data_IF_645984997078
#
_entry.id   IF_645984997078
#
_cell.length_a   1.000
_cell.length_b   1.000
_cell.length_c   1.000
_cell.angle_alpha   90.00
_cell.angle_beta   90.00
_cell.angle_gamma   90.00
#
_symmetry.space_group_name_H-M   'P 1'
#
loop_
_entity.id
_entity.type
_entity.pdbx_description
1 polymer ?
#
# COMPACT_ATOMS: atom_id res chain seq x y z
N UNK A 1 -4.39 -3.18 35.28
CA UNK A 1 -3.56 -4.60 35.69
C UNK A 1 -2.19 -4.07 36.28
N UNK A 2 -2.04 -4.50 37.65
CA UNK A 2 -0.81 -4.01 38.39
C UNK A 2 0.64 -4.98 37.99
N UNK A 3 1.02 -4.26 37.63
CA UNK A 3 2.64 -4.74 36.90
C UNK A 3 2.94 -5.75 38.34
N UNK A 4 3.59 -6.72 38.13
CA UNK A 4 4.09 -7.49 39.20
C UNK A 4 5.71 -6.82 39.57
N UNK A 5 5.47 -6.67 41.11
CA UNK A 5 6.64 -5.73 41.29
C UNK A 5 7.98 -6.89 40.91
N UNK A 6 7.80 -7.55 40.95
CA UNK A 6 9.42 -8.74 40.15
C UNK A 6 9.68 -8.31 39.28
N UNK A 7 8.64 -7.84 37.91
CA UNK A 7 9.51 -7.33 36.50
C UNK A 7 9.81 -6.33 36.90
N UNK A 8 9.67 -5.44 37.42
CA UNK A 8 10.01 -3.74 37.03
C UNK A 8 11.40 -3.79 38.07
N UNK A 9 11.58 -4.82 38.55
CA UNK A 9 13.10 -4.82 39.41
C UNK A 9 13.95 -5.52 38.18
N UNK A 10 13.98 -6.10 37.21
CA UNK A 10 14.37 -6.78 36.55
C UNK A 10 14.96 -5.68 35.26
N UNK A 11 14.06 -4.89 35.04
CA UNK A 11 14.03 -3.86 33.87
C UNK A 11 15.19 -2.65 34.70
N UNK A 12 14.91 -2.57 36.00
CA UNK A 12 15.80 -1.57 36.59
C UNK A 12 17.31 -1.35 37.25
N UNK A 13 17.63 -2.97 36.34
CA UNK A 13 19.18 -3.65 36.43
C UNK A 13 19.77 -3.84 35.41
N UNK A 14 19.09 -3.70 34.11
CA UNK A 14 19.34 -3.88 32.65
C UNK A 14 20.00 -2.28 32.26
N UNK A 15 21.22 -2.09 31.55
CA UNK A 15 21.64 -0.59 31.26
C UNK A 15 20.51 -0.41 30.13
N UNK A 16 20.64 0.93 30.18
CA UNK A 16 19.37 1.47 29.32
C UNK A 16 19.23 0.79 28.19
N UNK A 17 21.01 0.63 27.38
CA UNK A 17 20.83 0.51 26.12
C UNK A 17 20.91 -0.73 25.76
N UNK A 18 21.19 -1.82 26.59
CA UNK A 18 20.62 -3.08 26.83
C UNK A 18 18.68 -3.44 26.39
N UNK A 19 18.68 -2.37 27.29
CA UNK A 19 16.66 -2.12 27.12
C UNK A 19 16.43 -2.14 25.59
N UNK A 20 16.76 -0.78 25.58
CA UNK A 20 16.50 -0.25 23.88
C UNK A 20 16.56 -1.66 23.00
N UNK A 21 18.14 -2.16 22.53
CA UNK A 21 18.54 -3.06 21.80
C UNK A 21 17.58 -4.36 21.52
N UNK A 22 17.13 -4.30 23.32
CA UNK A 22 15.58 -5.25 23.50
C UNK A 22 14.64 -5.49 22.74
N UNK A 23 14.13 -3.80 22.99
CA UNK A 23 13.07 -3.41 22.71
C UNK A 23 12.89 -3.35 21.06
N UNK A 24 13.96 -2.53 19.83
CA UNK A 24 13.90 -2.76 19.00
C UNK A 24 13.80 -4.20 17.99
N UNK A 25 14.91 -5.19 18.72
CA UNK A 25 15.07 -6.69 18.47
C UNK A 25 13.32 -7.34 18.05
N UNK A 26 12.75 -6.99 19.36
CA UNK A 26 11.41 -7.47 19.93
C UNK A 26 10.41 -6.39 18.82
N UNK A 27 10.25 -5.40 18.40
CA UNK A 27 9.84 -4.52 16.74
C UNK A 27 10.06 -5.29 16.04
N UNK A 28 11.42 -5.59 15.66
CA UNK A 28 12.17 -5.86 14.20
C UNK A 28 11.25 -6.96 13.54
N UNK A 29 11.12 -8.36 15.42
CA UNK A 29 10.60 -9.26 14.82
C UNK A 29 9.23 -9.24 14.92
N UNK A 30 8.23 -8.65 15.42
CA UNK A 30 7.22 -8.28 15.24
C UNK A 30 6.78 -7.35 14.40
N UNK A 31 7.78 -7.06 13.54
CA UNK A 31 7.50 -5.93 11.95
C UNK A 31 7.41 -7.29 10.37
N UNK A 32 8.93 -8.29 10.83
CA UNK A 32 9.09 -9.17 9.97
C UNK A 32 7.88 -10.38 9.71
N UNK A 33 7.17 -10.51 10.77
CA UNK A 33 6.23 -11.33 10.93
C UNK A 33 4.65 -10.62 10.44
N UNK A 34 4.77 -9.03 10.45
CA UNK A 34 4.00 -8.23 10.00
C UNK A 34 3.54 -8.35 8.63
N UNK A 35 4.93 -8.45 7.92
CA UNK A 35 5.15 -8.33 6.25
C UNK A 35 4.94 -9.28 6.01
N UNK A 36 4.66 -10.46 6.19
CA UNK A 36 3.87 -11.82 6.17
C UNK A 36 2.62 -11.87 5.31
N UNK A 37 1.97 -10.72 5.47
CA UNK A 37 0.19 -10.74 5.90
C UNK A 37 0.48 -9.21 4.94
N UNK A 38 0.34 -8.99 4.02
CA UNK A 38 -0.08 -7.10 3.15
C UNK A 38 -1.84 -6.94 3.56
N UNK A 39 -1.68 -5.86 3.66
CA UNK A 39 -3.18 -5.29 3.74
C UNK A 39 -3.15 -4.43 2.41
N UNK A 40 -4.31 -4.16 1.85
CA UNK A 40 -4.71 -3.33 0.76
C UNK A 40 -5.46 -2.02 1.48
N UNK A 41 -5.47 -0.77 1.51
CA UNK A 41 -5.91 0.27 2.57
C UNK A 41 -6.01 1.22 1.05
N UNK A 42 -7.51 1.88 1.52
CA UNK A 42 -7.95 2.68 0.48
C UNK A 42 -8.10 4.11 1.36
N UNK A 43 -7.24 5.58 0.34
CA UNK A 43 -7.70 6.59 0.65
C UNK A 43 -8.48 7.09 -0.15
N UNK A 44 -9.53 7.21 0.26
CA UNK A 44 -11.12 8.53 0.34
C UNK A 44 -10.77 9.95 1.13
N UNK A 45 -10.99 10.64 -0.18
CA UNK A 45 -10.99 11.93 0.28
C UNK A 45 -12.25 12.59 0.06
N UNK A 46 -13.29 11.71 -0.57
CA UNK A 46 -14.85 12.35 -0.88
C UNK A 46 -15.37 12.62 -0.18
N UNK A 47 -15.14 13.04 1.16
CA UNK A 47 -15.66 13.46 2.26
C UNK A 47 -15.84 15.30 2.08
N UNK A 48 -16.97 16.00 1.94
CA UNK A 48 -16.72 16.84 2.16
C UNK A 48 -16.00 18.28 2.89
N UNK A 49 -15.33 19.03 2.62
CA UNK A 49 -14.93 20.21 3.72
C UNK A 49 -15.09 20.72 4.62
N UNK A 50 -16.31 20.58 5.04
CA UNK A 50 -16.75 20.90 6.42
C UNK A 50 -17.07 19.60 7.54
N UNK A 51 -16.99 18.52 6.57
CA UNK A 51 -16.92 16.98 7.84
C UNK A 51 -15.67 17.20 8.50
N UNK A 52 -15.83 17.12 9.51
CA UNK A 52 -14.72 16.29 10.48
C UNK A 52 -14.23 15.16 10.11
N UNK A 53 -14.64 14.33 9.47
CA UNK A 53 -14.63 13.19 9.08
C UNK A 53 -13.39 13.24 7.50
N UNK A 54 -12.85 14.38 7.39
CA UNK A 54 -12.53 14.95 5.92
C UNK A 54 -10.62 13.95 5.14
N UNK A 55 -10.37 13.74 6.58
CA UNK A 55 -9.24 12.89 6.12
C UNK A 55 -9.32 11.21 6.95
N UNK A 56 -9.90 10.26 5.83
CA UNK A 56 -10.18 9.13 6.52
C UNK A 56 -8.79 8.31 5.55
N UNK A 57 -7.98 7.10 6.30
CA UNK A 57 -7.64 6.12 5.52
C UNK A 57 -8.80 5.20 5.32
N UNK A 58 -9.44 4.57 5.01
CA UNK A 58 -10.85 3.82 4.37
C UNK A 58 -9.81 2.33 4.71
N UNK A 59 -10.26 1.44 4.94
CA UNK A 59 -9.95 0.12 4.81
C UNK A 59 -10.94 -1.00 4.53
N UNK A 60 -10.62 -1.32 3.01
CA UNK A 60 -11.65 -2.41 2.26
C UNK A 60 -10.83 -3.50 2.03
N UNK A 61 -11.90 -4.49 3.73
CA UNK A 61 -12.07 -5.58 3.11
C UNK A 61 -12.27 -6.12 4.40
N UNK A 62 -12.76 -7.56 4.61
CA UNK A 62 -13.11 -8.15 5.89
C UNK A 62 -11.78 -9.04 6.41
N UNK A 63 -10.57 -9.23 5.12
CA UNK A 63 -9.54 -9.98 5.48
C UNK A 63 -8.42 -8.79 6.88
N UNK A 64 -8.68 -7.65 6.18
CA UNK A 64 -7.94 -6.66 6.91
C UNK A 64 -8.09 -6.39 8.17
N UNK A 65 -9.56 -6.94 8.72
CA UNK A 65 -9.54 -7.21 10.51
C UNK A 65 -9.21 -7.93 11.00
N UNK A 66 -8.77 -9.17 10.57
CA UNK A 66 -8.01 -10.25 11.13
C UNK A 66 -6.43 -9.81 11.22
N UNK A 67 -6.03 -9.05 9.87
CA UNK A 67 -4.67 -8.46 9.77
C UNK A 67 -4.22 -7.97 10.95
N UNK A 68 -5.09 -6.42 11.03
CA UNK A 68 -4.97 -5.87 11.60
C UNK A 68 -5.09 -6.19 13.34
N UNK A 69 -5.70 -7.08 13.86
CA UNK A 69 -6.10 -7.55 15.24
C UNK A 69 -5.03 -8.46 15.57
N UNK A 70 -4.19 -9.63 14.07
CA UNK A 70 -2.93 -10.03 13.92
C UNK A 70 -2.13 -9.33 14.77
N UNK A 71 -1.52 -7.79 13.90
CA UNK A 71 -0.28 -7.15 13.99
C UNK A 71 -0.65 -6.57 15.55
N UNK A 72 -1.81 -5.62 15.82
CA UNK A 72 -1.88 -5.43 17.26
C UNK A 72 -1.35 -6.59 18.33
N UNK A 73 -1.95 -7.89 17.98
CA UNK A 73 -1.27 -8.59 19.01
C UNK A 73 0.20 -9.11 18.83
N UNK A 74 0.89 -8.72 17.62
CA UNK A 74 2.13 -8.93 17.53
C UNK A 74 3.10 -7.74 18.51
N UNK A 75 2.12 -6.57 18.93
CA UNK A 75 3.08 -5.48 19.25
C UNK A 75 2.18 -4.72 20.42
N UNK A 76 1.15 -5.49 20.87
CA UNK A 76 0.63 -5.29 22.20
C UNK A 76 1.38 -5.23 23.58
N UNK A 77 2.21 -5.85 23.88
CA UNK A 77 2.75 -6.23 24.66
C UNK A 77 4.41 -5.61 24.61
N UNK A 78 4.99 -5.12 23.70
CA UNK A 78 5.84 -4.12 23.84
C UNK A 78 5.28 -2.97 23.57
N UNK A 79 4.57 -2.43 23.13
CA UNK A 79 3.56 -0.79 23.48
C UNK A 79 3.58 -0.94 24.15
N UNK A 80 2.75 -1.41 25.64
CA UNK A 80 2.94 -1.16 27.11
C UNK A 80 3.91 -1.09 27.72
N UNK A 81 4.98 -0.97 28.02
CA UNK A 81 6.45 -0.97 28.49
C UNK A 81 6.31 0.42 28.86
N UNK A 82 6.59 1.39 27.85
CA UNK A 82 7.05 2.71 28.47
C UNK A 82 7.17 3.38 26.83
N UNK A 83 7.23 4.81 27.11
CA UNK A 83 7.26 6.01 25.82
C UNK A 83 8.35 5.39 24.93
N UNK A 84 9.71 5.49 25.28
CA UNK A 84 10.66 4.60 23.79
C UNK A 84 9.85 3.72 23.40
N UNK A 85 9.18 2.61 24.06
CA UNK A 85 8.97 0.99 23.44
C UNK A 85 8.09 1.72 22.34
N UNK A 86 7.13 2.42 22.84
CA UNK A 86 6.00 2.85 21.76
C UNK A 86 6.34 3.54 20.72
N UNK A 87 7.01 4.66 20.60
CA UNK A 87 8.04 5.34 19.82
C UNK A 87 8.41 4.51 19.02
N UNK A 88 9.46 3.05 19.51
CA UNK A 88 10.12 2.09 18.43
C UNK A 88 8.93 1.24 17.49
N UNK A 89 8.11 1.21 18.50
CA UNK A 89 6.55 0.20 17.88
C UNK A 89 5.98 1.67 16.27
N UNK A 90 6.08 2.64 16.95
CA UNK A 90 4.75 3.38 15.99
C UNK A 90 6.39 4.02 14.66
N UNK A 91 7.03 3.96 14.75
CA UNK A 91 8.08 4.09 13.94
C UNK A 91 7.93 3.08 12.39
N UNK A 92 7.84 1.83 12.82
CA UNK A 92 7.48 0.45 12.04
C UNK A 92 6.10 0.19 12.24
N UNK A 93 5.00 0.72 13.10
CA UNK A 93 3.62 0.36 12.63
C UNK A 93 3.12 1.84 12.88
N UNK A 94 2.19 2.05 12.00
CA UNK A 94 1.23 3.48 12.57
C UNK A 94 0.06 3.27 12.69
N UNK A 95 -0.82 3.76 13.28
CA UNK A 95 -2.16 3.79 13.64
C UNK A 95 -2.95 4.47 12.74
N UNK A 96 -4.01 4.18 12.60
CA UNK A 96 -4.77 4.77 11.56
C UNK A 96 -6.27 4.16 11.94
N UNK A 97 -7.32 5.64 11.71
CA UNK A 97 -8.79 5.51 11.80
C UNK A 97 -9.15 4.37 11.06
N UNK A 98 -9.91 3.55 11.18
CA UNK A 98 -10.76 2.83 10.59
C UNK A 98 -12.11 2.76 10.48
N UNK A 99 -12.64 2.88 9.28
CA UNK A 99 -13.90 2.87 8.81
C UNK A 99 -14.39 1.38 8.51
N UNK A 100 -15.33 0.95 8.83
CA UNK A 100 -16.01 0.17 8.10
C UNK A 100 -16.94 0.60 7.65
N UNK A 101 -17.02 0.39 6.08
CA UNK A 101 -17.98 0.57 4.95
C UNK A 101 -18.55 -0.79 5.26
N UNK A 102 -19.75 -0.41 5.96
CA UNK A 102 -20.92 -1.24 5.65
C UNK A 102 -22.28 -0.66 4.87
N UNK A 103 -22.63 -0.82 4.19
CA UNK A 103 -23.95 -0.34 3.40
C UNK A 103 -24.80 0.30 4.19
N UNK A 104 -25.01 -1.02 5.01
CA UNK A 104 -26.40 -0.84 5.92
C UNK A 104 -26.60 -0.11 7.33
N UNK A 105 -24.66 0.15 7.76
CA UNK A 105 -24.75 1.31 8.94
C UNK A 105 -24.20 2.61 8.74
N UNK A 106 -25.01 3.23 9.02
CA UNK A 106 -24.33 4.57 8.92
C UNK A 106 -23.53 4.98 10.38
N UNK A 107 -23.40 4.22 11.32
CA UNK A 107 -22.59 4.23 12.43
C UNK A 107 -21.36 3.45 11.82
N UNK A 108 -20.43 4.82 11.67
CA UNK A 108 -19.23 4.87 11.03
C UNK A 108 -18.07 5.25 12.57
N UNK A 109 -18.28 4.15 13.34
CA UNK A 109 -17.09 3.57 14.49
C UNK A 109 -15.86 4.33 14.18
N UNK A 110 -14.94 5.21 14.11
CA UNK A 110 -13.60 4.55 14.19
C UNK A 110 -12.66 3.76 15.07
N UNK A 111 -12.67 2.78 14.57
CA UNK A 111 -11.67 1.66 15.47
C UNK A 111 -10.08 1.80 14.36
N UNK A 112 -9.24 1.43 15.51
CA UNK A 112 -8.09 1.78 14.79
C UNK A 112 -6.99 0.83 14.37
N UNK A 113 -6.29 0.92 13.09
CA UNK A 113 -5.82 -0.25 12.17
C UNK A 113 -4.31 -0.17 12.56
N UNK A 114 -3.66 -0.92 12.80
CA UNK A 114 -2.23 -0.84 13.08
C UNK A 114 -1.56 -1.26 11.40
N UNK A 115 -0.78 -0.45 10.74
CA UNK A 115 -0.36 -0.12 9.20
C UNK A 115 0.79 -0.60 9.34
N UNK A 116 1.30 -1.33 8.43
CA UNK A 116 2.57 -1.00 7.84
C UNK A 116 3.08 -0.36 6.94
N UNK A 117 3.41 1.27 6.47
CA UNK A 117 3.15 2.11 5.55
C UNK A 117 4.62 1.14 4.32
N UNK A 118 5.27 0.44 4.99
CA UNK A 118 6.53 -0.17 3.75
C UNK A 118 6.13 -1.14 3.15
N UNK A 119 4.99 -2.02 3.47
CA UNK A 119 4.36 -3.12 2.95
C UNK A 119 2.99 -3.28 2.88
N UNK A 120 2.00 -2.41 3.03
CA UNK A 120 1.18 -2.26 2.84
C UNK A 120 0.94 -1.70 1.23
N UNK A 121 -0.49 -1.76 0.62
CA UNK A 121 -0.85 -1.35 -0.72
C UNK A 121 -1.61 0.02 -0.27
N UNK A 122 -1.41 1.19 -0.81
CA UNK A 122 -2.41 1.97 -0.85
C UNK A 122 -2.98 2.29 -1.95
N UNK A 123 -4.79 2.24 -1.79
CA UNK A 123 -5.21 2.40 -3.40
C UNK A 123 -5.87 3.71 -2.76
N UNK A 124 -5.69 4.65 -4.25
CA UNK A 124 -6.52 5.63 -4.35
C UNK A 124 -6.97 5.34 -5.68
N UNK A 125 -8.28 6.24 -5.18
CA UNK A 125 -9.47 6.61 -6.44
C UNK A 125 -9.35 7.52 -7.24
N UNK A 126 -9.25 7.40 -9.09
CA UNK A 126 -8.84 8.42 -9.53
C UNK A 126 -9.86 9.74 -8.84
N UNK A 127 -11.03 9.77 -8.94
CA UNK A 127 -11.44 11.35 -8.75
C UNK A 127 -11.54 11.50 -7.04
N UNK A 128 -10.52 11.34 -6.61
CA UNK A 128 -9.95 11.97 -5.20
C UNK A 128 -8.49 11.43 -4.80
N UNK A 129 -7.79 12.36 -5.75
CA UNK A 129 -6.39 12.73 -5.25
C UNK A 129 -6.69 13.61 -4.87
N UNK A 130 -6.02 13.79 -3.18
CA UNK A 130 -6.12 14.32 -2.13
C UNK A 130 -4.53 14.75 -2.15
N UNK A 131 -3.78 14.87 -2.72
CA UNK A 131 -2.61 15.66 -3.49
C UNK A 131 -1.88 16.38 -1.74
N UNK A 132 -3.49 17.13 -1.17
CA UNK A 132 -3.45 17.65 -0.13
C UNK A 132 -3.63 17.35 1.05
N UNK A 133 -3.70 15.63 1.41
CA UNK A 133 -3.46 14.79 1.86
C UNK A 133 -1.93 14.49 2.23
N UNK A 134 -1.03 15.11 1.42
CA UNK A 134 0.25 14.71 1.39
C UNK A 134 1.09 15.87 2.03
N UNK A 135 0.26 17.13 1.84
CA UNK A 135 0.06 17.77 2.17
C UNK A 135 -0.73 18.87 3.84
N UNK A 136 -0.97 17.43 4.31
CA UNK A 136 -1.33 17.18 5.98
C UNK A 136 -0.41 17.69 6.80
N UNK A 137 -0.75 18.96 7.43
CA UNK A 137 0.30 19.07 8.72
C UNK A 137 -0.16 17.84 9.94
N UNK A 138 -0.93 16.80 10.02
CA UNK A 138 -0.77 15.48 10.44
C UNK A 138 0.20 14.87 10.53
N UNK A 139 1.19 14.75 11.67
CA UNK A 139 2.57 13.76 11.88
C UNK A 139 2.49 12.42 11.08
N UNK A 140 0.96 12.01 11.62
CA UNK A 140 0.92 10.32 11.04
C UNK A 140 0.62 10.21 10.32
N UNK A 141 -0.40 11.18 8.90
CA UNK A 141 -0.30 11.24 7.71
C UNK A 141 0.85 11.38 6.81
N UNK A 142 1.62 12.05 7.23
CA UNK A 142 3.04 12.69 7.03
C UNK A 142 4.00 11.85 7.24
N UNK A 143 3.99 10.70 8.65
CA UNK A 143 4.80 9.90 8.37
C UNK A 143 4.23 8.51 7.38
N UNK A 144 3.18 8.29 7.05
CA UNK A 144 2.69 7.55 5.99
C UNK A 144 3.10 7.65 4.63
N UNK A 145 3.05 9.42 4.50
CA UNK A 145 3.25 9.68 3.18
C UNK A 145 5.13 9.85 2.76
N UNK A 146 5.81 9.60 3.50
CA UNK A 146 6.98 9.66 3.58
C UNK A 146 7.72 7.81 3.99
N UNK A 147 6.65 6.65 3.75
CA UNK A 147 7.39 5.55 3.89
C UNK A 147 6.13 4.97 3.61
N UNK A 148 5.23 4.85 2.18
CA UNK A 148 4.39 4.53 1.74
C UNK A 148 5.04 3.89 0.47
N UNK A 149 5.64 2.65 0.24
CA UNK A 149 6.36 1.85 -0.97
C UNK A 149 5.48 1.08 -2.08
N UNK A 150 4.19 0.88 -1.82
CA UNK A 150 3.64 0.47 -2.88
C UNK A 150 2.21 1.37 -2.95
N UNK A 151 1.89 1.56 -3.98
CA UNK A 151 0.17 2.49 -4.63
C UNK A 151 -0.20 2.07 -5.16
N UNK A 152 -1.59 1.58 -5.27
CA UNK A 152 -2.09 0.58 -6.06
C UNK A 152 -3.20 2.12 -6.84
N UNK A 153 -3.00 2.39 -8.35
CA UNK A 153 -4.15 3.62 -8.71
C UNK A 153 -5.06 3.04 -9.60
N UNK A 154 -6.13 3.47 -9.12
CA UNK A 154 -7.22 3.13 -10.34
C UNK A 154 -7.72 3.81 -11.02
N UNK A 155 -7.54 3.94 -12.56
CA UNK A 155 -7.47 5.00 -13.44
C UNK A 155 -8.77 4.86 -14.40
N UNK A 156 -10.08 5.89 -14.59
CA UNK A 156 -11.13 5.53 -15.05
C UNK A 156 -10.91 6.45 -16.15
N UNK A 157 -10.00 7.35 -16.67
CA UNK A 157 -9.31 7.83 -17.98
C UNK A 157 -8.08 8.24 -17.79
N UNK A 158 -7.50 8.52 -19.24
CA UNK A 158 -6.66 8.23 -19.52
C UNK A 158 -5.85 9.71 -19.33
N UNK A 159 -6.96 11.12 -19.54
CA UNK A 159 -6.45 12.40 -18.64
C UNK A 159 -6.09 12.87 -17.77
N UNK A 160 -6.52 11.35 -16.47
CA UNK A 160 -6.28 11.32 -15.43
C UNK A 160 -4.76 11.21 -15.28
N UNK A 161 -3.88 10.85 -15.68
CA UNK A 161 -2.42 10.21 -15.79
C UNK A 161 -1.84 11.16 -14.98
N UNK A 162 -1.57 12.30 -15.42
CA UNK A 162 -1.16 13.81 -15.31
C UNK A 162 -1.29 13.67 -13.37
N UNK A 163 -2.39 13.36 -12.86
CA UNK A 163 -2.47 13.06 -11.38
C UNK A 163 -2.14 11.94 -10.55
N UNK A 164 -2.09 11.00 -11.48
CA UNK A 164 -1.25 9.81 -10.87
C UNK A 164 0.18 9.94 -10.59
N UNK A 165 0.54 11.04 -11.55
CA UNK A 165 2.32 11.31 -11.93
C UNK A 165 2.64 12.01 -10.82
N UNK A 166 1.25 13.02 -10.32
CA UNK A 166 2.30 14.23 -9.54
C UNK A 166 1.77 13.46 -8.11
N UNK A 167 1.12 13.12 -7.73
CA UNK A 167 0.62 11.20 -6.56
C UNK A 167 2.11 10.88 -6.55
N UNK A 168 2.64 9.79 -7.18
CA UNK A 168 3.90 9.33 -7.46
C UNK A 168 5.61 10.23 -6.94
N UNK A 169 5.39 11.85 -7.44
CA UNK A 169 6.45 12.45 -7.31
C UNK A 169 5.81 13.31 -5.38
N UNK A 170 4.45 13.28 -5.45
CA UNK A 170 4.79 13.71 -3.64
C UNK A 170 5.38 12.34 -2.58
N UNK A 171 5.36 10.94 -3.20
CA UNK A 171 5.48 10.07 -2.30
C UNK A 171 6.82 9.29 -2.78
N UNK A 172 8.65 9.98 -1.68
CA UNK A 172 9.41 10.09 -2.27
C UNK A 172 10.23 8.56 -1.75
N UNK A 173 9.18 7.56 -1.44
CA UNK A 173 9.71 6.34 -1.15
C UNK A 173 8.75 5.03 -1.95
N UNK A 174 8.14 5.40 -2.77
CA UNK A 174 7.33 4.43 -3.87
C UNK A 174 8.55 3.44 -4.97
N UNK A 175 8.15 2.57 -3.87
CA UNK A 175 8.86 1.59 -5.04
C UNK A 175 8.27 0.77 -6.13
N UNK A 176 7.22 0.62 -6.01
CA UNK A 176 5.82 -0.06 -6.68
C UNK A 176 4.89 0.93 -6.96
N UNK A 177 4.19 0.91 -8.29
CA UNK A 177 3.33 1.65 -8.75
C UNK A 177 2.43 0.63 -9.51
N UNK A 178 1.01 0.18 -9.19
CA UNK A 178 0.22 -0.65 -9.97
C UNK A 178 -0.93 -0.02 -10.06
N UNK A 179 -1.11 0.05 -11.33
CA UNK A 179 -2.49 0.60 -12.27
C UNK A 179 -2.91 -0.16 -12.13
N UNK A 180 -4.54 -0.39 -11.72
CA UNK A 180 -5.96 -1.05 -12.34
C UNK A 180 -6.46 0.07 -13.44
N UNK A 181 -6.29 -0.87 -14.53
CA UNK A 181 -7.01 -0.28 -15.84
C UNK A 181 -8.22 -0.77 -16.20
N UNK A 182 -8.92 0.29 -16.06
CA UNK A 182 -10.50 -0.50 -16.55
C UNK A 182 -10.84 0.10 -18.22
N UNK A 183 -9.88 1.11 -18.84
CA UNK A 183 -9.89 1.75 -19.85
C UNK A 183 -9.42 0.64 -20.81
N UNK A 184 -8.77 -0.30 -21.00
CA UNK A 184 -8.26 -1.03 -21.93
C UNK A 184 -7.14 -0.26 -22.69
N UNK A 185 -6.41 -0.06 -22.05
CA UNK A 185 -5.29 0.75 -22.76
C UNK A 185 -4.32 -0.21 -23.36
N UNK A 186 -3.74 -1.21 -22.92
CA UNK A 186 -3.25 -2.10 -23.38
C UNK A 186 -3.53 -2.72 -24.86
N UNK A 187 -2.93 -2.80 -25.55
CA UNK A 187 -2.90 -3.32 -27.09
C UNK A 187 -3.31 -4.96 -26.18
N UNK A 188 -4.26 -5.47 -27.26
CA UNK A 188 -4.84 -7.12 -27.08
C UNK A 188 -3.59 -7.60 -27.13
N UNK A 189 -2.97 -7.88 -25.80
CA UNK A 189 -1.76 -8.83 -25.52
C UNK A 189 -1.87 -10.36 -26.15
N UNK A 190 -1.11 -10.60 -26.91
CA UNK A 190 -0.56 -12.10 -27.32
C UNK A 190 -0.29 -12.80 -26.10
N UNK A 191 -0.95 -12.90 -25.17
CA UNK A 191 -1.46 -14.03 -23.72
C UNK A 191 -1.02 -15.30 -24.32
N UNK A 192 0.05 -15.94 -24.62
CA UNK A 192 -0.08 -17.31 -23.99
C UNK A 192 -1.02 -17.46 -23.05
N UNK A 193 -1.59 -18.69 -23.30
CA UNK A 193 -3.15 -19.10 -22.59
C UNK A 193 -2.30 -19.67 -21.30
N UNK A 194 -1.03 -19.57 -20.56
CA UNK A 194 0.03 -20.03 -19.48
C UNK A 194 0.87 -19.61 -19.76
N UNK A 195 1.18 -17.81 -19.16
CA UNK A 195 2.88 -17.27 -18.95
C UNK A 195 2.84 -17.71 -17.93
N UNK A 196 4.71 -18.11 -18.03
CA UNK A 196 5.20 -18.07 -16.03
C UNK A 196 6.03 -17.20 -15.78
N UNK A 197 5.63 -17.27 -14.22
CA UNK A 197 6.43 -15.96 -13.63
C UNK A 197 7.67 -15.47 -14.32
N UNK A 198 7.95 -14.47 -14.79
CA UNK A 198 9.21 -13.64 -15.65
C UNK A 198 9.20 -14.03 -17.13
N UNK A 199 8.16 -14.26 -17.71
CA UNK A 199 7.73 -14.62 -19.13
C UNK A 199 7.59 -12.96 -19.85
N UNK A 200 8.35 -12.89 -20.80
CA UNK A 200 8.15 -11.58 -21.28
C UNK A 200 7.45 -11.66 -22.83
N UNK A 201 6.20 -10.76 -22.56
CA UNK A 201 5.21 -10.44 -23.65
C UNK A 201 5.03 -9.58 -24.11
N UNK A 202 5.37 -9.65 -25.74
CA UNK A 202 5.51 -8.55 -26.79
C UNK A 202 3.95 -8.19 -26.52
N UNK A 203 3.99 -6.51 -26.77
CA UNK A 203 2.16 -5.62 -27.50
C UNK A 203 2.01 -6.26 -28.44
N UNK A 204 0.76 -6.57 -29.14
CA UNK A 204 0.60 -6.95 -30.59
C UNK A 204 0.74 -5.58 -31.59
N UNK A 205 1.31 -5.96 -32.41
CA UNK A 205 1.93 -5.34 -33.61
C UNK A 205 1.24 -3.95 -34.35
N UNK A 206 0.16 -3.71 -34.05
CA UNK A 206 -0.99 -2.82 -34.67
C UNK A 206 -1.87 -2.08 -33.72
N UNK A 207 -1.15 -1.03 -32.55
CA UNK A 207 -1.88 -0.26 -31.86
C UNK A 207 -0.77 0.93 -32.52
N UNK A 208 -1.57 1.83 -32.65
CA UNK A 208 -0.49 3.55 -32.69
C UNK A 208 -0.09 3.84 -31.15
N UNK A 209 -0.15 2.62 -30.15
CA UNK A 209 -0.49 2.58 -28.72
C UNK A 209 1.04 2.15 -28.36
N UNK A 210 1.83 2.39 -29.03
CA UNK A 210 3.12 1.67 -28.47
C UNK A 210 4.03 2.51 -27.89
N UNK A 211 4.24 4.17 -28.96
CA UNK A 211 4.56 5.16 -28.86
C UNK A 211 3.96 6.10 -27.57
N UNK A 212 2.75 5.68 -26.94
CA UNK A 212 1.94 6.39 -25.94
C UNK A 212 2.53 5.83 -24.49
N UNK A 213 2.20 4.27 -24.88
CA UNK A 213 2.45 3.94 -23.30
C UNK A 213 4.46 4.36 -23.03
N UNK A 214 4.61 4.32 -24.02
CA UNK A 214 5.97 4.20 -23.05
C UNK A 214 6.66 5.80 -22.69
N UNK A 215 5.75 6.88 -23.32
CA UNK A 215 5.83 7.95 -23.21
C UNK A 215 5.16 8.22 -21.67
N UNK A 216 3.78 7.82 -21.25
CA UNK A 216 2.96 7.51 -20.25
C UNK A 216 4.03 6.53 -19.10
N UNK A 217 5.00 5.95 -19.23
CA UNK A 217 5.72 5.08 -18.00
C UNK A 217 6.92 5.62 -17.89
N UNK A 218 7.86 5.94 -18.95
CA UNK A 218 8.84 6.83 -18.84
C UNK A 218 9.26 7.82 -17.56
N UNK A 219 8.27 8.87 -17.50
CA UNK A 219 8.90 9.55 -16.20
C UNK A 219 8.65 8.85 -15.16
N UNK A 220 7.89 7.77 -15.37
CA UNK A 220 8.02 6.19 -13.64
C UNK A 220 9.02 5.67 -13.63
N UNK A 221 9.54 5.31 -14.72
CA UNK A 221 10.67 4.78 -14.81
C UNK A 221 12.16 5.41 -14.07
N UNK A 222 12.13 6.92 -14.77
CA UNK A 222 13.29 8.08 -14.49
C UNK A 222 12.84 7.80 -13.19
N UNK A 223 11.46 7.99 -11.78
CA UNK A 223 11.29 7.88 -10.84
C UNK A 223 12.49 6.50 -10.18
N UNK A 224 12.88 5.60 -10.99
CA UNK A 224 13.11 4.08 -10.32
C UNK A 224 11.64 3.68 -10.00
N UNK A 225 10.75 3.89 -10.26
CA UNK A 225 9.40 3.50 -9.42
C UNK A 225 8.89 2.04 -10.90
N UNK A 226 8.80 0.82 -10.03
CA UNK A 226 8.42 -0.25 -10.78
C UNK A 226 7.49 0.01 -10.85
N UNK A 227 7.06 -0.40 -12.55
CA UNK A 227 4.79 -0.01 -12.88
C UNK A 227 4.87 -1.06 -13.04
N UNK A 228 3.73 -1.93 -12.22
CA UNK A 228 2.91 -3.06 -12.60
C UNK A 228 1.09 -2.46 -13.59
N UNK A 229 0.63 -2.90 -13.94
CA UNK A 229 -0.66 -3.33 -14.77
C UNK A 229 -1.12 -4.13 -14.57
N UNK A 230 -2.49 -4.25 -13.96
CA UNK A 230 -3.29 -5.11 -13.50
C UNK A 230 -4.64 -4.65 -14.45
N UNK A 231 -4.82 -5.56 -15.68
CA UNK A 231 -6.33 -5.74 -16.30
C UNK A 231 -7.16 -6.33 -15.07
N UNK A 232 -8.27 -5.04 -15.04
CA UNK A 232 -9.58 -6.32 -14.66
C UNK A 232 -10.42 -6.14 -15.92
N UNK A 233 -10.99 -7.87 -16.07
CA UNK A 233 -11.58 -8.07 -17.33
C UNK A 233 -13.04 -8.38 -16.80
N UNK A 234 -13.77 -7.06 -16.80
CA UNK A 234 -14.81 -6.68 -16.85
C UNK A 234 -15.78 -8.18 -17.55
N UNK A 235 -15.99 -8.63 -16.39
CA UNK A 235 -17.26 -9.60 -16.44
C UNK A 235 -17.26 -11.28 -16.21
N UNK A 236 -16.44 -12.15 -16.53
CA UNK A 236 -16.24 -13.27 -16.26
C UNK A 236 -15.11 -14.11 -16.34
N UNK A 237 -14.03 -13.48 -15.66
CA UNK A 237 -13.06 -14.49 -15.93
C UNK A 237 -12.22 -14.47 -14.48
N UNK A 238 -12.29 -15.16 -13.75
CA UNK A 238 -11.54 -16.20 -12.66
C UNK A 238 -9.78 -14.93 -12.36
N UNK A 239 -9.66 -14.60 -13.35
CA UNK A 239 -8.03 -14.27 -13.62
C UNK A 239 -7.50 -13.08 -13.91
N UNK A 240 -7.41 -12.45 -12.88
CA UNK A 240 -6.50 -10.82 -12.57
C UNK A 240 -4.83 -11.27 -13.38
N UNK A 241 -4.54 -10.62 -14.30
CA UNK A 241 -3.40 -11.09 -14.24
C UNK A 241 -2.37 -9.60 -14.14
N UNK A 242 -1.24 -10.27 -13.37
CA UNK A 242 -0.52 -9.42 -12.84
C UNK A 242 0.81 -8.99 -13.42
N UNK A 243 1.18 -7.84 -14.68
CA UNK A 243 1.88 -7.82 -15.79
C UNK A 243 3.36 -6.67 -14.96
N UNK A 244 4.60 -6.90 -15.13
CA UNK A 244 5.00 -5.25 -14.85
C UNK A 244 5.62 -5.00 -16.37
N UNK A 245 5.16 -3.49 -16.79
CA UNK A 245 5.79 -2.75 -17.79
C UNK A 245 7.21 -2.45 -17.39
N UNK A 246 8.02 -3.24 -18.74
CA UNK A 246 9.57 -2.80 -18.29
C UNK A 246 9.79 -2.15 -19.93
N UNK A 247 11.05 -1.57 -19.73
CA UNK A 247 11.32 -0.56 -20.54
C UNK A 247 12.86 -1.65 -21.48
N UNK A 248 12.58 -1.92 -22.50
CA UNK A 248 13.76 -2.43 -23.34
C UNK A 248 14.29 -1.66 -24.43
N UNK A 249 15.72 -1.96 -24.92
CA UNK A 249 16.60 -1.77 -26.23
C UNK A 249 15.16 -2.01 -27.49
N UNK A 250 14.76 -2.91 -27.36
CA UNK A 250 13.24 -2.93 -28.36
C UNK A 250 12.07 -2.56 -28.50
N UNK A 251 12.21 -1.41 -27.22
CA UNK A 251 10.76 -0.95 -26.77
C UNK A 251 10.07 -1.54 -25.17
N UNK A 252 8.93 -1.07 -25.01
CA UNK A 252 8.16 -1.49 -24.52
C UNK A 252 7.78 -3.02 -24.35
N UNK A 253 8.48 -3.98 -22.86
CA UNK A 253 7.41 -5.30 -22.81
C UNK A 253 6.63 -5.71 -21.55
N UNK A 254 5.93 -6.62 -21.49
CA UNK A 254 5.27 -6.89 -20.32
C UNK A 254 5.50 -8.25 -19.93
N UNK A 255 5.99 -8.57 -18.56
CA UNK A 255 6.68 -9.21 -18.11
C UNK A 255 5.55 -10.08 -16.47
N UNK A 256 4.99 -11.23 -17.22
CA UNK A 256 4.24 -11.87 -16.26
C UNK A 256 4.65 -12.12 -14.76
N UNK A 257 4.12 -11.42 -13.67
CA UNK A 257 4.53 -11.25 -12.26
C UNK A 257 3.80 -12.50 -11.64
N UNK A 258 3.09 -13.56 -11.97
CA UNK A 258 2.69 -14.82 -11.52
C UNK A 258 1.21 -14.28 -10.88
N UNK A 259 0.71 -15.92 -9.82
CA UNK A 259 -0.59 -15.23 -9.16
C UNK A 259 -0.14 -15.32 -7.83
N UNK A 260 1.15 -15.53 -7.35
CA UNK A 260 2.33 -15.11 -6.15
C UNK A 260 1.74 -13.59 -5.84
N UNK A 261 1.68 -13.01 -7.19
CA UNK A 261 1.92 -11.33 -6.04
C UNK A 261 -0.10 -11.21 -6.28
N UNK A 262 -1.13 -11.94 -6.22
CA UNK A 262 -2.27 -11.82 -6.40
C UNK A 262 -2.88 -12.29 -4.55
N UNK A 263 -2.11 -10.99 -3.69
CA UNK A 263 -2.89 -11.36 -2.60
C UNK A 263 -3.76 -10.91 -2.06
N UNK A 264 -4.77 -10.41 -3.23
CA UNK A 264 -6.39 -10.19 -3.03
C UNK A 264 -6.94 -11.32 -3.84
N UNK A 265 -7.38 -12.48 -3.03
CA UNK A 265 -8.28 -13.08 -3.35
C UNK A 265 -8.72 -13.13 -1.91
#
# INVERSE_FOLDING_TARGET
>A
MTSSPKMEAIWARIPYEVYLLIVEAAVDDAYSQACRTRCTLYLDTTTPEESPLRKRVFVSTDDSEATFKKRFSLVKHIFHINHSARRAVHRRFVRLPRFDFSPSVLNIAATEGWVCPAVDAFTVENHSFPLEIFEDPDPEIQAIARNVRIVNIILFSAEHFGEALALLKALPRVEVATLYDHLRWLPPLRLPLRGRPGDLLLPREQSHADDGIERLCEPIWEMGIRFHMRQKYLLNETRNEDLEVISTPEGVRFKFLGPEMNFLE
#
